data_IF_518354635839
#
_entry.id   IF_518354635839
#
_cell.length_a   1.000
_cell.length_b   1.000
_cell.length_c   1.000
_cell.angle_alpha   90.00
_cell.angle_beta   90.00
_cell.angle_gamma   90.00
#
_symmetry.space_group_name_H-M   'P 1'
#
loop_
_entity.id
_entity.type
_entity.pdbx_description
1 polymer ?
#
# COMPACT_ATOMS: atom_id res chain seq x y z
N UNK A 1 -21.28 -16.09 26.82
CA UNK A 1 -21.24 -14.23 26.38
C UNK A 1 -20.77 -15.02 24.55
N UNK A 2 -20.99 -15.31 24.16
CA UNK A 2 -20.36 -15.67 22.87
C UNK A 2 -20.49 -13.95 22.06
N UNK A 3 -19.36 -13.62 21.72
CA UNK A 3 -18.90 -12.58 20.37
C UNK A 3 -18.67 -13.14 19.30
N UNK A 4 -20.09 -12.57 18.50
CA UNK A 4 -20.14 -13.72 17.41
C UNK A 4 -19.82 -12.24 16.32
N UNK A 5 -18.33 -12.20 16.49
CA UNK A 5 -17.61 -11.31 15.54
C UNK A 5 -18.27 -11.09 14.60
N UNK A 6 -18.77 -10.12 13.71
CA UNK A 6 -19.32 -9.64 12.41
C UNK A 6 -17.44 -9.91 11.58
N UNK A 7 -18.12 -10.52 10.31
CA UNK A 7 -17.37 -11.08 9.26
C UNK A 7 -16.44 -9.41 9.19
N UNK A 8 -15.20 -9.68 9.40
CA UNK A 8 -14.29 -9.02 9.19
C UNK A 8 -14.16 -8.29 7.55
N UNK A 9 -14.91 -6.84 6.92
CA UNK A 9 -14.70 -6.59 5.99
C UNK A 9 -13.48 -6.65 5.57
N UNK A 10 -13.09 -7.29 4.25
CA UNK A 10 -12.02 -7.49 3.61
C UNK A 10 -11.12 -5.81 3.27
N UNK A 11 -9.96 -5.90 3.70
CA UNK A 11 -9.74 -4.09 2.76
C UNK A 11 -10.13 -3.84 1.93
N UNK A 12 -10.61 -2.71 1.24
CA UNK A 12 -10.63 -2.24 -0.10
C UNK A 12 -9.29 -0.72 0.04
N UNK A 13 -8.32 -0.95 -1.23
CA UNK A 13 -7.66 0.29 -1.39
C UNK A 13 -8.61 0.72 -2.07
N UNK A 14 -8.49 2.04 -1.66
CA UNK A 14 -9.29 2.87 -2.78
C UNK A 14 -8.15 3.73 -4.10
N UNK A 15 -9.10 4.17 -4.93
CA UNK A 15 -8.43 5.10 -5.91
C UNK A 15 -7.27 6.32 -5.39
N UNK A 16 -5.93 6.23 -5.60
CA UNK A 16 -5.02 7.11 -5.35
C UNK A 16 -4.31 6.88 -4.24
N UNK A 17 -4.60 6.24 -3.62
CA UNK A 17 -3.85 5.78 -1.93
C UNK A 17 -2.79 4.68 -2.48
N UNK A 18 -2.41 4.48 -1.76
CA UNK A 18 -0.58 3.74 -1.74
C UNK A 18 -1.04 2.98 -0.38
N UNK A 19 -0.83 1.74 -0.23
CA UNK A 19 -0.89 0.76 0.72
C UNK A 19 0.65 -0.17 0.30
N UNK A 20 1.39 0.32 1.77
CA UNK A 20 2.86 -0.49 1.77
C UNK A 20 2.68 -1.33 2.86
N UNK A 21 3.26 -2.74 2.00
CA UNK A 21 3.06 -3.68 2.72
C UNK A 21 4.38 -4.55 3.14
N UNK A 22 4.53 -4.70 4.24
CA UNK A 22 6.02 -5.52 4.71
C UNK A 22 5.38 -7.21 4.99
N UNK A 23 6.40 -7.56 4.16
CA UNK A 23 6.05 -9.06 4.18
C UNK A 23 7.27 -10.09 4.15
N UNK A 24 7.36 -11.39 4.62
CA UNK A 24 7.93 -12.03 4.68
C UNK A 24 7.92 -12.91 3.53
N UNK A 25 9.24 -13.41 2.68
CA UNK A 25 9.51 -13.99 1.16
C UNK A 25 8.73 -15.38 1.74
N UNK A 26 8.00 -15.82 2.24
CA UNK A 26 7.94 -17.49 2.59
C UNK A 26 6.34 -17.44 1.81
N UNK A 27 5.20 -16.90 2.43
CA UNK A 27 3.81 -17.01 2.20
C UNK A 27 2.64 -16.34 2.51
N UNK A 28 2.18 -15.18 1.45
CA UNK A 28 1.39 -14.18 1.61
C UNK A 28 0.27 -14.33 2.30
N UNK A 29 -0.03 -13.46 3.91
CA UNK A 29 -1.09 -13.38 4.55
C UNK A 29 -2.91 -13.47 4.05
N UNK A 30 -3.67 -13.76 4.49
CA UNK A 30 -4.80 -13.62 3.93
C UNK A 30 -5.34 -12.20 3.47
N UNK A 31 -4.76 -11.03 4.85
CA UNK A 31 -4.83 -10.03 4.43
C UNK A 31 -4.44 -9.11 3.62
N UNK A 32 -3.16 -9.30 3.23
CA UNK A 32 -1.97 -9.19 2.35
C UNK A 32 -2.28 -9.65 1.08
N UNK A 33 -3.14 -10.69 0.66
CA UNK A 33 -3.97 -11.42 -0.53
C UNK A 33 -5.16 -10.32 -0.49
N UNK A 34 -6.06 -10.23 0.24
CA UNK A 34 -7.07 -9.18 -0.06
C UNK A 34 -6.43 -7.88 -0.44
N UNK A 35 -5.25 -7.24 0.38
CA UNK A 35 -4.87 -6.28 -0.09
C UNK A 35 -4.60 -6.28 -1.91
N UNK A 36 -3.80 -6.63 -2.16
CA UNK A 36 -3.50 -7.48 -3.58
C UNK A 36 -4.42 -7.67 -4.03
N UNK A 37 -5.04 -8.11 -3.99
CA UNK A 37 -6.75 -8.57 -5.22
C UNK A 37 -6.81 -7.40 -5.39
N UNK A 38 -7.01 -6.42 -4.46
CA UNK A 38 -7.94 -4.79 -4.62
C UNK A 38 -6.79 -3.84 -5.41
N UNK A 39 -5.98 -4.14 -5.68
CA UNK A 39 -4.75 -3.38 -6.25
C UNK A 39 -4.93 -3.47 -7.73
N UNK A 40 -4.55 -1.91 -8.74
CA UNK A 40 -4.32 -2.00 -9.85
C UNK A 40 -2.86 -2.10 -10.18
N UNK A 41 -1.75 -1.21 -9.54
CA UNK A 41 -0.97 -1.40 -9.29
C UNK A 41 0.38 -2.07 -8.28
N UNK A 42 1.15 -2.98 -8.36
CA UNK A 42 2.20 -3.52 -7.12
C UNK A 42 3.14 -3.53 -7.72
N UNK A 43 3.99 -2.69 -6.73
CA UNK A 43 5.07 -2.57 -7.09
C UNK A 43 5.76 -3.61 -5.99
N UNK A 44 7.10 -4.16 -6.04
CA UNK A 44 7.70 -5.11 -5.37
C UNK A 44 8.96 -5.26 -5.57
N UNK A 45 9.56 -5.89 -4.06
CA UNK A 45 10.90 -6.12 -3.91
C UNK A 45 11.53 -7.46 -4.38
N UNK A 46 12.22 -7.80 -5.36
CA UNK A 46 12.45 -8.94 -6.18
C UNK A 46 12.20 -9.73 -5.57
N UNK A 47 12.73 -10.34 -4.06
CA UNK A 47 12.74 -11.00 -3.50
C UNK A 47 11.40 -11.96 -2.97
N UNK A 48 10.65 -10.89 -3.65
CA UNK A 48 8.40 -11.24 -3.04
C UNK A 48 8.01 -11.84 -4.55
N UNK A 49 8.74 -11.57 -5.57
CA UNK A 49 8.54 -12.15 -6.94
C UNK A 49 7.82 -12.77 -7.38
N UNK A 50 8.16 -14.70 -6.47
CA UNK A 50 7.66 -15.94 -6.84
C UNK A 50 6.44 -15.62 -5.82
N UNK A 51 6.40 -15.36 -4.82
CA UNK A 51 4.81 -15.61 -4.35
C UNK A 51 4.26 -14.70 -5.13
N UNK A 52 4.69 -13.06 -5.24
CA UNK A 52 3.12 -12.65 -5.43
C UNK A 52 2.81 -12.88 -7.20
N UNK A 53 3.57 -14.05 -8.27
CA UNK A 53 3.40 -14.65 -9.48
C UNK A 53 2.54 -15.16 -8.94
N UNK A 54 2.22 -15.98 -7.98
CA UNK A 54 0.72 -16.80 -7.30
C UNK A 54 -0.48 -16.39 -6.90
N UNK A 55 -0.32 -14.52 -7.06
CA UNK A 55 -1.35 -14.04 -6.32
C UNK A 55 -1.75 -12.91 -6.99
N UNK A 56 -1.19 -12.89 -7.99
CA UNK A 56 -1.10 -11.34 -8.41
C UNK A 56 -2.78 -11.73 -9.25
N UNK A 57 -3.99 -10.32 -8.68
CA UNK A 57 -4.95 -10.57 -9.49
C UNK A 57 -4.88 -10.21 -11.24
N UNK A 58 -5.51 -11.36 -11.77
CA UNK A 58 -5.72 -10.66 -13.43
C UNK A 58 -6.40 -8.67 -13.48
N UNK A 59 -4.99 -8.70 -14.59
CA UNK A 59 -5.37 -7.16 -15.05
C UNK A 59 -4.75 -6.03 -14.34
N UNK A 60 -4.38 -6.61 -13.15
CA UNK A 60 -2.83 -5.68 -12.27
C UNK A 60 -1.93 -5.25 -13.18
N UNK A 61 -1.23 -4.39 -13.06
CA UNK A 61 0.63 -4.54 -13.24
C UNK A 61 1.18 -4.80 -12.04
N UNK A 62 2.29 -5.31 -12.36
CA UNK A 62 3.06 -5.10 -11.49
C UNK A 62 4.52 -5.19 -11.94
N UNK A 63 5.63 -4.33 -10.88
CA UNK A 63 7.40 -3.97 -11.58
C UNK A 63 7.85 -4.35 -10.35
N UNK A 64 9.09 -4.92 -10.50
CA UNK A 64 9.94 -4.74 -9.91
C UNK A 64 10.47 -3.35 -9.19
N UNK A 65 11.24 -3.07 -7.58
CA UNK A 65 11.88 -2.23 -7.14
C UNK A 65 12.83 -1.85 -7.92
N UNK A 66 13.41 -1.12 -8.06
CA UNK A 66 14.91 -0.67 -8.40
C UNK A 66 15.58 -1.41 -7.68
N UNK A 67 16.83 -2.15 -7.75
CA UNK A 67 17.77 -2.95 -6.63
C UNK A 67 18.70 -1.47 -6.37
N UNK A 68 18.77 -0.60 -6.66
CA UNK A 68 19.24 0.95 -6.03
C UNK A 68 18.12 1.45 -5.10
N UNK A 69 16.95 1.20 -4.80
CA UNK A 69 15.82 1.66 -4.00
C UNK A 69 16.25 0.83 -2.80
N UNK A 70 17.49 0.35 -1.96
CA UNK A 70 17.42 -0.86 -0.91
C UNK A 70 18.13 0.15 -0.03
N UNK A 71 18.83 1.05 -1.02
CA UNK A 71 20.49 1.57 0.08
C UNK A 71 20.12 2.87 0.79
N UNK A 72 19.38 4.38 0.03
CA UNK A 72 19.34 5.26 0.90
C UNK A 72 17.73 6.22 0.43
N UNK A 73 16.71 5.58 -0.07
CA UNK A 73 15.64 6.07 -0.48
C UNK A 73 14.47 5.94 0.47
N UNK A 74 13.51 7.45 0.16
CA UNK A 74 12.52 7.05 0.77
C UNK A 74 11.60 5.60 0.77
N UNK A 75 11.26 5.38 1.78
CA UNK A 75 10.11 4.43 2.22
C UNK A 75 9.36 4.05 0.83
N UNK A 76 8.67 5.20 0.55
CA UNK A 76 7.64 4.87 -0.78
C UNK A 76 8.37 5.60 -1.84
N UNK A 77 8.47 4.21 -2.64
CA UNK A 77 8.41 4.34 -4.30
C UNK A 77 8.39 5.99 -5.12
N UNK A 78 9.21 6.84 -5.80
CA UNK A 78 8.70 7.49 -6.17
C UNK A 78 7.48 7.57 -7.11
N UNK A 79 7.68 6.01 -7.70
CA UNK A 79 6.54 5.57 -8.96
C UNK A 79 5.40 5.34 -8.04
N UNK A 80 5.40 4.72 -6.39
CA UNK A 80 4.06 4.97 -6.51
C UNK A 80 3.05 5.78 -6.36
N UNK A 81 4.27 6.68 -6.05
CA UNK A 81 3.26 8.24 -6.03
C UNK A 81 2.58 8.70 -7.16
N UNK A 82 3.79 8.48 -8.02
CA UNK A 82 3.32 8.91 -9.68
C UNK A 82 1.78 7.77 -10.06
N UNK A 83 1.76 6.76 -9.78
CA UNK A 83 0.68 6.02 -10.02
C UNK A 83 -0.23 6.51 -9.17
N UNK A 84 -0.15 6.77 -7.95
CA UNK A 84 -1.17 7.02 -7.14
C UNK A 84 -1.79 8.28 -7.37
N UNK A 85 -1.18 9.51 -7.35
CA UNK A 85 -1.14 10.48 -8.14
C UNK A 85 -2.39 10.86 -9.64
N UNK A 86 -2.27 9.50 -10.40
CA UNK A 86 -2.98 9.20 -11.63
C UNK A 86 -4.71 8.94 -11.07
N UNK A 87 -4.73 8.44 -10.04
CA UNK A 87 -5.52 7.71 -9.23
C UNK A 87 -5.61 6.09 -9.51
N UNK A 88 -4.72 5.58 -9.54
CA UNK A 88 -4.48 4.20 -9.28
C UNK A 88 -4.50 3.78 -7.93
N UNK A 89 -4.96 2.74 -7.81
CA UNK A 89 -4.92 1.81 -6.69
C UNK A 89 -3.33 1.34 -6.38
N UNK A 90 -2.71 1.69 -5.44
CA UNK A 90 -1.30 1.38 -5.11
C UNK A 90 -0.71 0.27 -4.15
N UNK A 91 -0.26 -1.02 -4.23
CA UNK A 91 0.37 -1.83 -3.56
C UNK A 91 1.76 -1.30 -3.92
N UNK A 92 2.40 -1.10 -2.74
CA UNK A 92 4.04 -1.30 -2.71
C UNK A 92 4.53 -1.99 -1.07
N UNK A 93 5.13 -3.62 -2.03
CA UNK A 93 5.39 -5.27 -1.09
C UNK A 93 6.73 -5.15 -1.28
N UNK A 94 7.26 -5.09 0.32
CA UNK A 94 8.28 -4.65 0.47
C UNK A 94 9.25 -5.91 1.37
N UNK A 95 10.20 -6.28 1.24
CA UNK A 95 10.58 -7.20 2.06
C UNK A 95 10.93 -6.96 3.33
N UNK A 96 10.51 -8.11 4.21
CA UNK A 96 10.59 -7.39 5.90
C UNK A 96 12.09 -7.18 6.39
N UNK A 97 12.61 -6.53 7.32
CA UNK A 97 13.43 -6.13 7.92
C UNK A 97 13.88 -4.60 8.45
N UNK A 98 14.90 -4.82 9.11
CA UNK A 98 15.69 -3.50 9.97
C UNK A 98 15.86 -2.18 8.98
N UNK A 99 16.32 -2.70 7.40
CA UNK A 99 16.66 -1.96 6.33
C UNK A 99 15.28 -0.74 5.86
N UNK A 100 14.51 -1.74 5.33
CA UNK A 100 13.27 -1.32 5.00
C UNK A 100 12.96 0.09 6.32
N UNK A 101 12.32 -0.48 7.66
CA UNK A 101 11.48 0.47 8.73
C UNK A 101 12.91 1.93 9.06
N UNK A 102 13.95 1.47 9.09
CA UNK A 102 14.70 2.88 8.96
C UNK A 102 14.65 4.21 8.17
N UNK A 103 13.99 3.79 6.84
CA UNK A 103 13.39 4.38 5.74
C UNK A 103 12.20 5.07 5.90
N UNK A 104 11.26 4.02 6.61
CA UNK A 104 10.16 4.56 6.80
C UNK A 104 9.98 6.71 7.46
N UNK A 105 10.80 6.84 8.33
CA UNK A 105 10.84 8.28 8.57
C UNK A 105 11.21 8.59 7.46
N UNK A 106 11.95 8.75 6.62
CA UNK A 106 11.85 9.81 5.67
C UNK A 106 11.07 9.53 4.07
N UNK A 107 10.11 10.44 4.51
CA UNK A 107 9.09 11.07 3.92
C UNK A 107 9.31 11.56 2.23
N UNK A 108 8.98 10.94 1.59
CA UNK A 108 9.24 11.83 -0.23
C UNK A 108 8.53 13.23 0.21
N UNK A 109 9.43 14.51 -1.04
CA UNK A 109 8.85 15.61 -0.93
C UNK A 109 7.33 15.28 -1.28
N UNK A 110 6.90 15.19 -2.09
CA UNK A 110 5.44 15.04 -2.44
C UNK A 110 4.56 14.34 -1.39
N UNK A 111 5.07 13.44 -0.50
CA UNK A 111 4.11 13.20 0.25
C UNK A 111 4.13 14.45 1.67
N UNK A 112 5.52 14.72 2.04
CA UNK A 112 5.36 16.31 2.95
C UNK A 112 4.46 17.11 1.66
N UNK A 113 4.25 17.53 1.21
CA UNK A 113 3.59 18.74 0.44
C UNK A 113 2.04 17.89 0.68
N UNK A 114 2.16 16.90 0.22
CA UNK A 114 0.44 16.87 0.62
C UNK A 114 -0.17 16.87 2.07
N UNK A 115 0.89 16.54 2.49
CA UNK A 115 0.11 16.11 4.20
C UNK A 115 0.72 18.01 4.72
N UNK A 116 1.12 18.84 4.29
CA UNK A 116 1.18 20.22 5.19
C UNK A 116 0.13 21.13 3.91
N UNK A 117 -0.53 20.76 2.76
CA UNK A 117 -1.30 21.30 2.38
C UNK A 117 -3.13 20.90 2.73
N UNK A 118 -3.04 19.00 3.18
CA UNK A 118 -4.63 18.72 3.48
C UNK A 118 -4.69 17.65 4.68
N UNK A 119 -3.64 17.86 5.47
CA UNK A 119 -3.39 16.72 6.67
C UNK A 119 -3.86 15.10 6.82
N UNK A 120 -2.96 14.70 5.47
CA UNK A 120 -2.48 13.39 4.95
C UNK A 120 -3.19 12.47 6.15
N UNK A 121 -3.72 11.63 6.18
CA UNK A 121 -4.54 10.80 7.00
C UNK A 121 -3.43 9.38 6.80
N UNK A 122 -3.03 8.87 7.64
CA UNK A 122 -1.93 7.76 7.88
C UNK A 122 -2.31 6.52 8.66
N UNK A 123 -3.18 5.43 7.96
CA UNK A 123 -3.59 4.52 8.88
C UNK A 123 -2.52 3.19 9.14
N UNK A 124 -1.68 2.60 10.24
CA UNK A 124 -0.79 1.62 10.53
C UNK A 124 -1.59 0.52 11.00
N UNK A 125 -1.41 -0.45 10.11
CA UNK A 125 -1.90 -1.90 10.52
C UNK A 125 -0.73 -2.92 10.78
N UNK A 126 -0.98 -3.07 12.04
CA UNK A 126 0.36 -4.15 12.91
C UNK A 126 -0.06 -5.46 13.13
N UNK A 127 0.57 -6.52 12.12
CA UNK A 127 0.37 -8.06 11.62
C UNK A 127 1.16 -8.84 12.89
N UNK A 128 0.18 -9.79 13.94
CA UNK A 128 1.14 -10.73 14.58
C UNK A 128 1.12 -11.45 13.74
N UNK A 129 1.99 -12.50 14.12
CA UNK A 129 2.41 -14.10 13.22
C UNK A 129 1.49 -14.80 13.25
N UNK A 130 0.01 -14.33 13.48
CA UNK A 130 -1.31 -15.16 12.93
C UNK A 130 -2.01 -14.87 12.49
N UNK A 131 -1.29 -13.18 12.11
CA UNK A 131 -2.13 -12.64 10.55
C UNK A 131 -3.28 -11.71 10.85
N UNK A 132 -3.43 -11.29 12.35
CA UNK A 132 -3.89 -10.71 13.06
C UNK A 132 -4.08 -9.51 13.08
N UNK A 133 -4.60 -8.01 11.94
CA UNK A 133 -4.42 -6.92 12.06
C UNK A 133 -4.92 -6.16 13.11
N UNK A 134 -4.09 -5.43 13.61
CA UNK A 134 -4.41 -4.23 14.10
C UNK A 134 -4.28 -3.00 14.10
N UNK A 135 -5.29 -2.36 13.45
CA UNK A 135 -5.49 -0.78 13.18
C UNK A 135 -5.32 0.70 13.64
N UNK A 136 -4.21 1.35 13.80
CA UNK A 136 -4.31 2.67 14.51
C UNK A 136 -4.38 3.71 13.29
N UNK A 137 -5.50 4.62 13.24
CA UNK A 137 -5.20 5.52 13.03
C UNK A 137 -4.08 7.02 12.80
N UNK A 138 -3.41 7.74 12.39
CA UNK A 138 -2.46 8.42 13.06
C UNK A 138 -1.82 9.50 11.69
N UNK A 139 -1.78 10.04 12.06
CA UNK A 139 -0.58 11.41 11.33
C UNK A 139 0.92 11.22 10.70
N UNK A 140 1.16 12.08 9.43
CA UNK A 140 2.55 11.91 9.19
C UNK A 140 3.31 12.04 10.57
N UNK A 141 3.11 13.39 11.21
CA UNK A 141 4.24 14.12 12.30
C UNK A 141 4.32 12.74 13.41
N UNK A 142 3.16 11.72 13.56
CA UNK A 142 3.20 11.02 14.41
C UNK A 142 3.80 9.50 14.55
N UNK A 143 3.68 9.41 12.84
CA UNK A 143 4.21 7.63 12.57
C UNK A 143 5.78 7.84 13.11
N UNK A 144 6.47 8.71 12.91
CA UNK A 144 7.66 8.20 13.63
C UNK A 144 7.89 7.90 14.95
N UNK A 145 7.03 8.36 15.73
CA UNK A 145 7.00 8.11 17.03
C UNK A 145 6.08 6.94 17.29
N UNK A 146 5.42 6.57 16.66
CA UNK A 146 4.59 5.25 16.70
C UNK A 146 5.33 4.35 15.85
N UNK A 147 5.78 4.22 14.85
CA UNK A 147 7.07 2.99 14.27
C UNK A 147 7.94 2.87 15.62
N UNK A 148 8.29 3.59 15.97
CA UNK A 148 9.50 3.47 17.54
C UNK A 148 8.72 2.04 18.42
N UNK A 149 7.16 2.09 18.34
CA UNK A 149 6.71 1.60 19.39
C UNK A 149 6.93 -0.36 19.28
N UNK A 150 6.97 -0.22 17.42
CA UNK A 150 6.73 -1.49 17.21
C UNK A 150 8.34 -2.28 16.92
N UNK A 151 8.44 -3.83 17.35
CA UNK A 151 9.22 -4.70 17.15
C UNK A 151 9.31 -5.88 16.07
N UNK A 152 10.78 -5.80 15.85
CA UNK A 152 11.20 -6.59 14.39
C UNK A 152 10.09 -7.60 14.32
N UNK A 153 9.37 -8.52 15.09
CA UNK A 153 8.51 -9.26 14.42
C UNK A 153 7.02 -8.95 14.18
N UNK A 154 6.79 -7.92 14.40
CA UNK A 154 5.72 -7.88 13.85
C UNK A 154 5.80 -7.14 12.21
N UNK A 155 4.41 -7.48 11.40
CA UNK A 155 4.64 -7.32 9.78
C UNK A 155 3.78 -5.83 10.11
N UNK A 156 4.31 -4.21 9.25
CA UNK A 156 3.10 -3.33 9.41
C UNK A 156 3.36 -3.79 8.07
N UNK A 157 2.21 -2.93 8.29
CA UNK A 157 1.27 -2.32 6.91
C UNK A 157 0.99 -0.90 6.65
N UNK A 158 1.28 -0.14 5.97
CA UNK A 158 0.91 1.38 6.17
C UNK A 158 -0.15 2.16 4.70
N UNK A 159 -0.58 2.49 4.97
CA UNK A 159 -2.12 3.37 3.78
C UNK A 159 -1.51 4.66 3.87
N UNK A 160 -1.09 4.77 2.98
CA UNK A 160 -1.35 6.72 2.88
C UNK A 160 -2.42 7.23 1.62
N UNK A 161 -3.32 8.37 1.90
CA UNK A 161 -4.11 8.71 1.09
C UNK A 161 -5.82 8.34 0.78
N UNK A 162 -6.35 8.98 0.22
CA UNK A 162 -6.06 9.27 -0.98
C UNK A 162 -4.92 10.54 -1.08
N UNK A 163 -4.15 10.39 -2.21
CA UNK A 163 -3.31 11.53 -2.43
C UNK A 163 -3.98 12.22 -3.48
N UNK A 164 -4.82 12.54 -4.29
CA UNK A 164 -5.81 12.68 -4.94
C UNK A 164 -6.94 13.45 -4.21
N UNK A 165 -7.19 14.76 -4.00
CA UNK A 165 -8.43 15.31 -3.28
C UNK A 165 -9.23 14.97 -4.86
N UNK A 166 -10.44 14.53 -4.52
CA UNK A 166 -11.14 14.24 -6.04
C UNK A 166 -11.61 15.23 -6.75
N UNK A 167 -11.32 15.95 -7.66
CA UNK A 167 -11.59 15.88 -9.22
C UNK A 167 -11.87 14.87 -9.67
N UNK A 168 -13.60 14.43 -9.03
CA UNK A 168 -13.93 12.83 -10.14
C UNK A 168 -13.61 13.91 -11.61
N UNK A 169 -12.88 13.19 -12.31
CA UNK A 169 -12.86 12.57 -13.70
C UNK A 169 -14.23 12.24 -14.13
N UNK A 170 -14.66 13.50 -15.52
CA UNK A 170 -15.65 12.90 -16.09
C UNK A 170 -15.47 11.90 -16.87
N UNK A 171 -16.55 10.77 -16.08
CA UNK A 171 -16.34 9.33 -16.79
C UNK A 171 -17.08 10.05 -18.65
N UNK A 172 -16.22 9.72 -19.37
CA UNK A 172 -16.42 10.17 -20.43
C UNK A 172 -16.77 8.48 -21.04
N UNK A 173 -18.33 7.90 -21.02
CA UNK A 173 -18.66 6.70 -21.55
C UNK A 173 -18.46 7.37 -23.58
N UNK A 174 -17.50 6.41 -23.66
CA UNK A 174 -17.76 5.46 -24.90
C UNK A 174 -18.68 5.14 -25.68
N UNK A 175 -19.69 5.41 -25.63
CA UNK A 175 -20.67 4.76 -26.71
C UNK A 175 -19.87 4.89 -28.39
N UNK A 176 -19.74 3.24 -28.44
CA UNK A 176 -18.63 2.52 -29.68
C UNK A 176 -20.17 2.51 -30.07
N UNK A 177 -21.07 3.72 -31.04
CA UNK A 177 -22.09 2.84 -31.66
C UNK A 177 -21.58 3.01 -33.49
N UNK A 178 -21.35 2.05 -33.98
CA UNK A 178 -20.84 1.92 -35.27
C UNK A 178 -19.68 0.79 -35.66
N UNK A 179 -20.23 0.00 -36.51
CA UNK A 179 -21.31 -0.09 -37.70
C UNK A 179 -21.69 -1.88 -38.06
N UNK A 180 -22.68 -1.30 -38.29
CA UNK A 180 -23.42 -2.44 -39.36
C UNK A 180 -23.36 -1.43 -40.86
N UNK A 181 -22.89 -2.78 -41.34
CA UNK A 181 -22.52 -2.75 -42.96
C UNK A 181 -22.30 -3.87 -43.21
#
# INVERSE_FOLDING_TARGET
MRDDGLPRQSPTIEPGQIWLVEHDPAELSLLDRAVLSGANVVLYDRALGPVLAQSLPLGAYAEPLPPTFAAAAPAIAPRALDFAAEGWSVVQLVAAGPAWRARLPILPPRLNRAHREAGLPVQVSTKDAHGRAHDIDSSVEELAELLRGYGSDERLTLVFGPLVAHRATPAHAFTANGLAG
#
